data_IF_979171935456
#
_entry.id   IF_979171935456
#
_cell.length_a   1.000
_cell.length_b   1.000
_cell.length_c   1.000
_cell.angle_alpha   90.00
_cell.angle_beta   90.00
_cell.angle_gamma   90.00
#
_symmetry.space_group_name_H-M   'P 1'
#
loop_
_entity.id
_entity.type
_entity.pdbx_description
1 polymer ?
#
# COMPACT_ATOMS: atom_id res chain seq x y z
N UNK A 1 1.68 -3.58 10.30
CA UNK A 1 1.84 -2.08 10.59
C UNK A 1 1.30 -1.40 9.82
N UNK A 2 0.75 -0.44 10.44
CA UNK A 2 -0.35 0.74 10.44
C UNK A 2 0.31 1.94 8.73
N UNK A 3 -0.63 1.74 7.78
CA UNK A 3 0.08 2.30 6.88
C UNK A 3 0.34 4.21 7.43
N UNK A 4 -0.27 4.95 8.44
CA UNK A 4 0.18 5.85 9.01
C UNK A 4 1.21 5.85 9.37
N UNK A 5 1.88 4.63 9.67
CA UNK A 5 3.05 4.17 10.37
C UNK A 5 4.27 4.57 9.56
N UNK A 6 3.69 4.52 8.15
CA UNK A 6 5.06 4.55 6.59
C UNK A 6 5.09 5.76 6.55
N UNK A 7 6.21 6.26 6.66
CA UNK A 7 6.93 7.36 5.63
C UNK A 7 6.35 7.81 4.69
N UNK A 8 5.61 9.30 4.60
CA UNK A 8 4.79 9.57 3.51
C UNK A 8 5.40 8.95 1.96
N UNK A 9 6.53 9.73 1.93
CA UNK A 9 7.49 8.73 0.05
C UNK A 9 7.49 7.49 0.53
N UNK A 10 7.29 6.46 1.23
CA UNK A 10 7.66 4.95 1.32
C UNK A 10 5.50 4.59 1.14
N UNK A 11 5.02 5.25 1.30
CA UNK A 11 3.40 5.04 1.05
C UNK A 11 3.60 4.03 -0.05
N UNK A 12 2.48 3.22 0.01
CA UNK A 12 2.41 2.66 -1.44
C UNK A 12 1.69 3.57 -2.88
N UNK A 13 0.45 4.56 -2.78
CA UNK A 13 0.31 5.83 -3.28
C UNK A 13 1.07 6.50 -3.68
N UNK A 14 2.16 7.66 -3.03
CA UNK A 14 2.95 8.25 -3.39
C UNK A 14 4.04 7.64 -3.77
N UNK A 15 4.39 6.34 -3.38
CA UNK A 15 5.44 5.57 -4.21
C UNK A 15 5.01 5.26 -5.91
N UNK A 16 3.96 5.02 -6.12
CA UNK A 16 3.02 4.61 -6.94
C UNK A 16 3.17 5.78 -8.15
N UNK A 17 2.41 7.12 -7.44
CA UNK A 17 2.81 8.37 -8.22
C UNK A 17 4.30 8.97 -8.95
N UNK A 18 5.27 8.63 -7.93
CA UNK A 18 6.33 9.32 -8.34
C UNK A 18 7.20 8.28 -9.07
N UNK A 19 7.41 6.75 -8.92
CA UNK A 19 8.31 6.07 -9.82
C UNK A 19 7.43 4.91 -10.51
N UNK A 20 5.85 5.09 -9.90
CA UNK A 20 4.84 4.29 -11.16
C UNK A 20 4.96 2.50 -10.89
N UNK A 21 4.22 2.28 -11.35
CA UNK A 21 3.46 0.32 -11.32
C UNK A 21 4.65 -0.52 -10.84
N UNK A 22 6.18 -0.11 -12.07
CA UNK A 22 7.07 -1.27 -11.46
C UNK A 22 8.07 -1.02 -10.51
N UNK A 23 7.18 -0.09 -9.65
CA UNK A 23 8.57 0.38 -8.29
C UNK A 23 7.87 -0.17 -7.39
N UNK A 24 6.19 -1.08 -7.01
CA UNK A 24 5.68 -1.79 -6.42
C UNK A 24 5.26 -3.03 -6.52
N UNK A 25 5.54 -3.97 -5.52
CA UNK A 25 4.55 -5.34 -5.35
C UNK A 25 3.41 -5.26 -5.97
N UNK A 26 3.43 -6.97 -6.54
CA UNK A 26 1.37 -7.03 -6.74
C UNK A 26 1.04 -6.91 -5.43
N UNK A 27 1.49 -7.56 -4.11
CA UNK A 27 0.76 -7.20 -2.99
C UNK A 27 0.52 -5.80 -3.12
N UNK A 28 1.40 -4.37 -3.36
CA UNK A 28 1.10 -2.97 -2.84
C UNK A 28 0.30 -2.37 -3.91
N UNK A 29 0.22 -3.21 -5.00
CA UNK A 29 -1.07 -2.70 -6.61
C UNK A 29 -2.04 -3.15 -5.86
N UNK A 30 -2.27 -4.28 -5.26
CA UNK A 30 -3.55 -4.79 -4.73
C UNK A 30 -4.36 -3.97 -4.06
N UNK A 31 -3.49 -3.28 -2.54
CA UNK A 31 -3.35 -2.60 -2.07
C UNK A 31 -3.65 -1.47 -2.20
N UNK A 32 -3.46 -0.97 -3.06
CA UNK A 32 -3.99 0.41 -3.87
C UNK A 32 -5.45 0.30 -4.12
N UNK A 33 -5.35 -0.21 -5.13
CA UNK A 33 -6.71 -0.87 -5.31
C UNK A 33 -7.73 -1.21 -4.51
N UNK A 34 -7.54 -1.81 -3.16
CA UNK A 34 -8.66 -2.38 -2.30
C UNK A 34 -8.96 -0.88 -1.16
N UNK A 35 -7.89 0.21 -1.37
CA UNK A 35 -7.88 1.57 -0.44
C UNK A 35 -7.99 1.05 1.14
N UNK A 36 -8.29 0.27 1.49
CA UNK A 36 -8.74 -0.09 3.27
C UNK A 36 -8.79 -1.29 3.28
N UNK A 37 -8.25 -1.33 4.62
CA UNK A 37 -8.69 -3.10 5.60
C UNK A 37 -9.81 -3.15 5.99
N UNK A 38 -9.47 -4.24 6.75
CA UNK A 38 -10.53 -4.09 7.34
C UNK A 38 -10.84 -3.83 8.93
N UNK A 39 -11.47 -3.97 10.22
CA UNK A 39 -11.03 -3.74 11.29
C UNK A 39 -10.03 -4.49 11.98
N UNK A 40 -9.85 -5.27 11.76
CA UNK A 40 -9.21 -6.89 12.13
C UNK A 40 -7.59 -6.68 11.43
N UNK A 41 -8.12 -6.46 10.11
CA UNK A 41 -6.90 -6.50 9.18
C UNK A 41 -6.57 -5.14 8.66
N UNK A 42 -5.09 -4.76 8.22
CA UNK A 42 -4.78 -3.69 7.50
C UNK A 42 -4.56 -3.72 5.87
N UNK A 43 -4.74 -3.04 5.13
CA UNK A 43 -4.74 -3.57 3.20
C UNK A 43 -3.67 -4.35 2.62
N UNK A 44 -2.70 -3.74 3.58
CA UNK A 44 -1.37 -4.29 3.25
C UNK A 44 -0.26 -6.10 3.53
N UNK A 45 -1.42 -5.99 4.77
CA UNK A 45 -1.29 -7.27 5.45
C UNK A 45 -2.77 -8.59 4.39
N UNK A 46 -3.52 -8.13 4.18
CA UNK A 46 -5.07 -8.85 3.54
C UNK A 46 -4.46 -8.70 1.97
N UNK A 47 -2.96 -8.22 1.53
CA UNK A 47 -2.52 -8.28 -0.02
C UNK A 47 -1.59 -8.90 -0.18
N UNK A 48 -0.95 -9.62 1.09
CA UNK A 48 0.10 -11.07 0.97
C UNK A 48 -0.13 -12.14 0.59
#
# INVERSE_FOLDING_TARGET
>A
MRIKDISKENRPRERFQKLGASALSDAELLAIILQKGTKEENVIDMSN
#
